data_IF_383891309565
#
_entry.id   IF_383891309565
#
_cell.length_a   1.000
_cell.length_b   1.000
_cell.length_c   1.000
_cell.angle_alpha   90.00
_cell.angle_beta   90.00
_cell.angle_gamma   90.00
#
_symmetry.space_group_name_H-M   'P 1'
#
loop_
_entity.id
_entity.type
_entity.pdbx_description
1 polymer ?
#
# COMPACT_ATOMS: atom_id res chain seq x y z
N UNK A 1 -7.59 -31.51 -0.31
CA UNK A 1 -6.66 -32.29 -0.06
C UNK A 1 -6.26 -32.20 1.56
N UNK A 2 -5.68 -30.76 2.04
CA UNK A 2 -5.09 -30.76 3.05
C UNK A 2 -6.37 -30.08 3.91
N UNK A 3 -6.71 -28.55 3.64
CA UNK A 3 -8.25 -28.38 4.61
C UNK A 3 -9.48 -29.02 4.94
N UNK A 4 -9.87 -30.36 3.40
CA UNK A 4 -10.55 -31.06 3.96
C UNK A 4 -10.10 -32.15 5.06
N UNK A 5 -9.08 -32.47 5.19
CA UNK A 5 -8.40 -33.16 5.92
C UNK A 5 -8.39 -32.67 7.59
N UNK A 6 -8.41 -31.24 7.62
CA UNK A 6 -8.32 -30.57 8.62
C UNK A 6 -10.06 -30.21 9.57
N UNK A 7 -10.83 -29.87 8.20
CA UNK A 7 -12.00 -29.85 8.31
C UNK A 7 -12.66 -31.10 9.08
N UNK A 8 -12.05 -32.32 8.64
CA UNK A 8 -12.81 -33.67 9.28
C UNK A 8 -12.53 -33.98 10.50
N UNK A 9 -12.05 -32.53 11.57
CA UNK A 9 -11.51 -32.92 12.81
C UNK A 9 -11.98 -31.88 13.58
N UNK A 10 -13.16 -31.07 12.75
CA UNK A 10 -14.06 -29.37 13.26
C UNK A 10 -15.03 -30.47 13.61
N UNK A 11 -16.36 -29.52 14.89
CA UNK A 11 -17.57 -30.31 15.23
C UNK A 11 -18.45 -29.45 14.27
N UNK A 12 -18.45 -30.17 12.55
CA UNK A 12 -19.29 -29.70 11.43
C UNK A 12 -18.90 -27.88 10.57
N UNK A 13 -18.34 -27.06 11.35
CA UNK A 13 -17.67 -25.98 10.89
C UNK A 13 -16.10 -26.45 10.05
N UNK A 14 -16.14 -25.88 8.98
CA UNK A 14 -15.14 -25.93 7.76
C UNK A 14 -14.32 -24.92 8.46
N UNK A 15 -12.64 -25.64 8.48
CA UNK A 15 -11.98 -25.19 8.64
C UNK A 15 -11.14 -23.54 8.47
N UNK A 16 -11.83 -23.31 7.22
CA UNK A 16 -11.71 -21.65 6.79
C UNK A 16 -12.85 -20.84 7.64
N UNK A 17 -13.73 -21.81 7.54
CA UNK A 17 -14.78 -20.32 8.52
C UNK A 17 -14.36 -20.52 9.94
N UNK A 18 -13.45 -21.35 10.84
CA UNK A 18 -12.95 -21.16 11.65
C UNK A 18 -12.15 -19.80 11.92
N UNK A 19 -11.13 -20.30 10.75
CA UNK A 19 -9.95 -19.37 10.35
C UNK A 19 -10.55 -17.98 10.11
N UNK A 20 -11.25 -17.64 9.46
CA UNK A 20 -12.43 -16.32 9.37
C UNK A 20 -12.73 -15.59 10.88
N UNK A 21 -13.63 -16.85 11.08
CA UNK A 21 -13.60 -16.16 12.67
C UNK A 21 -12.69 -15.85 13.92
N UNK A 22 -11.69 -16.81 13.56
CA UNK A 22 -10.26 -16.26 14.34
C UNK A 22 -9.86 -14.88 14.42
N UNK A 23 -9.73 -14.33 12.80
CA UNK A 23 -9.53 -13.12 12.07
C UNK A 23 -10.41 -12.05 13.29
N UNK A 24 -12.01 -12.04 13.36
CA UNK A 24 -12.71 -11.42 13.53
C UNK A 24 -12.65 -11.34 14.97
N UNK A 25 -12.05 -12.45 15.85
CA UNK A 25 -12.03 -12.69 17.57
C UNK A 25 -10.60 -12.03 17.44
N UNK A 26 -9.31 -12.09 16.78
CA UNK A 26 -8.47 -11.27 16.77
C UNK A 26 -8.40 -9.83 16.83
N UNK A 27 -9.24 -9.64 16.04
CA UNK A 27 -9.62 -7.80 16.10
C UNK A 27 -9.65 -7.38 17.32
N UNK A 28 -11.26 -8.31 17.74
CA UNK A 28 -12.05 -7.47 18.89
C UNK A 28 -11.13 -7.99 20.26
N UNK A 29 -10.32 -9.01 20.05
CA UNK A 29 -8.81 -9.36 21.35
C UNK A 29 -7.63 -8.08 21.35
N UNK A 30 -7.49 -7.64 19.95
CA UNK A 30 -6.62 -6.87 19.68
C UNK A 30 -5.31 -7.57 19.81
N UNK A 31 -5.73 -9.20 19.79
CA UNK A 31 -4.16 -10.06 19.98
C UNK A 31 -3.47 -10.15 18.33
N UNK A 32 -2.27 -9.26 18.14
CA UNK A 32 -2.10 -8.83 17.04
C UNK A 32 -1.11 -10.20 16.67
N UNK A 33 -0.46 -11.29 17.52
CA UNK A 33 -0.24 -12.72 17.06
C UNK A 33 -0.95 -13.51 16.72
N UNK A 34 -1.89 -13.49 17.30
CA UNK A 34 -3.06 -14.12 16.33
C UNK A 34 -3.29 -14.02 15.15
N UNK A 35 -3.56 -12.62 14.46
CA UNK A 35 -3.70 -11.55 14.03
C UNK A 35 -2.96 -12.05 12.58
N UNK A 36 -1.80 -11.71 12.79
CA UNK A 36 -0.89 -11.75 12.06
C UNK A 36 -0.29 -13.19 11.53
N UNK A 37 -0.57 -14.31 12.37
CA UNK A 37 -0.68 -15.81 11.58
C UNK A 37 -2.04 -15.67 10.95
N UNK A 38 -3.11 -15.55 11.41
CA UNK A 38 -4.67 -15.49 10.12
C UNK A 38 -4.21 -14.81 9.23
N UNK A 39 -3.56 -13.85 8.92
CA UNK A 39 -3.98 -12.77 7.95
C UNK A 39 -2.74 -13.29 7.16
N UNK A 40 -1.61 -14.25 7.28
CA UNK A 40 -0.55 -14.80 6.22
C UNK A 40 -1.53 -15.54 6.05
N UNK A 41 -2.21 -16.34 6.75
CA UNK A 41 -2.46 -17.51 6.25
C UNK A 41 -3.54 -17.58 5.16
N UNK A 42 -4.50 -16.16 6.03
CA UNK A 42 -5.56 -16.42 4.57
C UNK A 42 -4.93 -15.29 3.40
N UNK A 43 -3.67 -14.93 3.29
CA UNK A 43 -2.97 -14.25 2.19
C UNK A 43 -2.48 -15.61 1.43
N UNK A 44 -1.91 -16.38 1.58
CA UNK A 44 -1.56 -18.32 0.83
C UNK A 44 -3.12 -18.60 0.65
N UNK A 45 -3.76 -18.76 1.39
CA UNK A 45 -5.14 -19.09 0.44
C UNK A 45 -5.43 -18.88 -0.36
N UNK A 46 -5.25 -16.79 -0.18
CA UNK A 46 -6.17 -16.18 -1.33
C UNK A 46 -6.36 -16.52 -2.57
N UNK A 47 -5.19 -17.26 -3.62
CA UNK A 47 -5.26 -17.86 -4.84
C UNK A 47 -5.81 -19.44 -4.89
N UNK A 48 -6.65 -19.87 -4.00
CA UNK A 48 -7.78 -20.60 -3.97
C UNK A 48 -8.96 -20.67 -3.27
N UNK A 49 -8.97 -20.31 -2.41
CA UNK A 49 -10.32 -19.75 -1.67
C UNK A 49 -11.06 -18.32 -1.30
N UNK A 50 -10.70 -17.65 -2.70
CA UNK A 50 -10.88 -16.08 -3.19
C UNK A 50 -12.66 -15.96 -2.73
N UNK A 51 -13.31 -16.83 -3.31
CA UNK A 51 -15.27 -17.22 -3.14
C UNK A 51 -15.48 -17.17 -2.14
N UNK A 52 -14.72 -17.05 -1.04
CA UNK A 52 -15.49 -17.43 0.41
C UNK A 52 -14.13 -16.10 0.95
N UNK A 53 -13.48 -15.82 1.08
CA UNK A 53 -12.66 -14.88 1.63
C UNK A 53 -12.86 -13.63 1.37
N UNK A 54 -13.23 -12.86 0.15
CA UNK A 54 -13.98 -11.99 -0.28
C UNK A 54 -15.07 -10.89 0.50
N UNK A 55 -16.34 -12.37 0.33
CA UNK A 55 -17.44 -12.25 1.03
C UNK A 55 -17.38 -11.90 2.81
N UNK A 56 -16.49 -12.44 3.33
CA UNK A 56 -16.05 -12.13 4.96
C UNK A 56 -15.45 -10.93 5.10
N UNK A 57 -14.64 -10.45 4.41
CA UNK A 57 -13.91 -9.35 4.29
C UNK A 57 -14.73 -7.72 4.20
N UNK A 58 -16.05 -8.38 3.01
CA UNK A 58 -16.71 -7.52 2.77
C UNK A 58 -17.64 -6.97 4.20
N UNK A 59 -18.08 -8.31 5.44
CA UNK A 59 -18.52 -7.98 6.42
C UNK A 59 -17.51 -7.39 7.92
N UNK A 60 -16.14 -7.47 7.64
CA UNK A 60 -15.28 -7.66 8.89
C UNK A 60 -15.35 -5.96 9.15
N UNK A 61 -14.84 -6.28 10.28
CA UNK A 61 -14.33 -4.87 11.12
C UNK A 61 -12.98 -4.27 11.29
N UNK A 62 -12.53 -5.13 10.27
CA UNK A 62 -11.15 -4.54 9.89
C UNK A 62 -10.98 -3.02 9.11
N UNK A 63 -11.81 -2.86 8.59
CA UNK A 63 -12.14 -1.08 7.79
C UNK A 63 -13.12 -0.60 8.58
N UNK A 64 -13.27 0.74 8.48
CA UNK A 64 -14.21 1.43 9.05
C UNK A 64 -15.80 1.40 8.43
N UNK A 65 -16.91 1.01 8.71
CA UNK A 65 -17.73 1.20 7.98
C UNK A 65 -18.98 1.27 8.72
N UNK A 66 -19.96 2.39 8.37
CA UNK A 66 -21.09 2.60 8.56
C UNK A 66 -21.16 3.85 9.82
N UNK A 67 -19.53 4.62 9.88
CA UNK A 67 -19.29 5.36 10.74
C UNK A 67 -18.94 4.99 11.95
N UNK A 68 -18.49 3.57 12.49
CA UNK A 68 -17.52 2.98 12.90
C UNK A 68 -15.99 3.15 12.72
N UNK A 69 -15.28 3.14 13.56
CA UNK A 69 -13.72 3.28 13.33
C UNK A 69 -13.46 1.94 12.87
N UNK A 70 -12.30 1.39 12.17
CA UNK A 70 -11.85 0.46 11.68
C UNK A 70 -10.65 -0.08 12.79
N UNK A 71 -10.73 -1.36 12.82
CA UNK A 71 -10.19 -1.81 13.92
C UNK A 71 -8.38 -1.96 13.67
N UNK A 72 -8.27 -1.96 12.35
CA UNK A 72 -6.56 -2.10 11.93
C UNK A 72 -6.59 -0.67 12.38
N UNK A 73 -7.11 0.57 12.08
CA UNK A 73 -6.57 1.94 12.78
C UNK A 73 -6.41 1.87 14.43
N UNK A 74 -7.25 1.48 14.96
CA UNK A 74 -7.06 1.07 16.20
C UNK A 74 -5.84 0.26 16.97
N UNK A 75 -5.32 -0.60 16.08
CA UNK A 75 -4.44 -1.88 16.39
C UNK A 75 -3.55 -0.69 15.89
N UNK A 76 -2.96 -0.25 15.03
CA UNK A 76 -2.47 0.52 14.59
C UNK A 76 -1.57 1.62 15.42
N UNK A 77 -2.68 2.48 15.79
CA UNK A 77 -2.28 3.87 16.75
C UNK A 77 -2.07 3.13 18.36
N UNK A 78 -2.55 2.44 18.82
CA UNK A 78 -2.75 1.99 19.92
C UNK A 78 -2.03 0.45 20.72
N UNK A 79 -1.37 0.11 19.96
CA UNK A 79 -0.84 -1.43 20.17
C UNK A 79 0.63 -1.30 18.78
N UNK A 80 0.51 -0.93 17.94
CA UNK A 80 2.07 -1.23 16.72
C UNK A 80 2.43 0.30 16.67
N UNK A 81 2.01 1.24 17.07
CA UNK A 81 2.97 2.42 17.32
C UNK A 81 3.79 2.90 18.66
N UNK A 82 2.46 2.05 19.89
CA UNK A 82 3.22 1.88 21.15
C UNK A 82 4.25 0.96 21.18
N UNK A 83 4.16 -0.34 20.78
CA UNK A 83 5.53 -1.05 21.06
C UNK A 83 6.31 -0.86 20.02
N UNK A 84 6.30 -0.26 18.99
CA UNK A 84 7.45 0.21 17.89
C UNK A 84 7.75 -1.37 16.93
N UNK A 85 6.43 -2.03 16.88
CA UNK A 85 6.24 -3.56 15.69
C UNK A 85 5.32 -3.22 15.59
N UNK A 86 5.52 -3.29 13.72
CA UNK A 86 4.44 -3.48 12.91
C UNK A 86 4.30 -4.52 11.95
N UNK A 87 4.49 -5.87 13.08
CA UNK A 87 4.02 -7.12 12.40
C UNK A 87 2.92 -7.32 11.61
N UNK A 88 1.61 -7.19 11.74
CA UNK A 88 0.30 -6.83 11.63
C UNK A 88 0.27 -6.08 10.56
N UNK A 89 0.86 -4.82 10.24
CA UNK A 89 0.64 -3.64 9.29
C UNK A 89 1.03 -4.32 8.21
N UNK A 90 2.24 -5.29 8.23
CA UNK A 90 3.15 -6.03 6.93
C UNK A 90 2.10 -6.87 6.44
N UNK A 91 1.42 -7.56 7.72
CA UNK A 91 0.90 -8.98 7.08
C UNK A 91 -0.16 -8.47 6.34
N UNK A 92 -1.09 -7.41 6.84
CA UNK A 92 -1.96 -6.45 6.11
C UNK A 92 -1.51 -5.87 5.07
N UNK A 93 -0.52 -5.43 4.53
CA UNK A 93 -0.03 -4.65 3.20
C UNK A 93 0.06 -5.93 2.30
N UNK A 94 0.72 -7.31 2.69
CA UNK A 94 0.88 -8.83 1.81
C UNK A 94 -0.53 -9.47 1.16
N UNK A 95 -1.63 -8.89 2.53
CA UNK A 95 -3.03 -9.52 1.93
C UNK A 95 -3.55 -8.49 0.98
N UNK A 96 -3.31 -7.53 1.20
CA UNK A 96 -3.79 -6.02 0.05
C UNK A 96 -2.90 -6.53 -1.50
N UNK A 97 -1.66 -6.98 -1.43
CA UNK A 97 -1.02 -7.48 -2.56
C UNK A 97 -1.95 -8.43 -3.07
N UNK A 98 -2.10 -9.55 -2.12
CA UNK A 98 -2.95 -10.46 -2.88
C UNK A 98 -4.12 -10.76 -3.71
N UNK A 99 -4.71 -9.63 -2.82
CA UNK A 99 -5.81 -9.42 -2.97
C UNK A 99 -6.02 -8.59 -4.20
N UNK A 100 -4.97 -7.59 -4.55
CA UNK A 100 -4.59 -7.34 -6.26
C UNK A 100 -4.70 -7.92 -7.25
N UNK A 101 -3.94 -8.89 -6.69
CA UNK A 101 -3.22 -10.24 -7.64
C UNK A 101 -4.52 -11.32 -7.91
N UNK A 102 -5.52 -11.10 -6.97
CA UNK A 102 -6.45 -11.97 -7.41
C UNK A 102 -7.65 -11.32 -8.08
N UNK A 103 -7.55 -9.48 -8.34
CA UNK A 103 -8.50 -9.01 -8.97
C UNK A 103 -8.17 -8.37 -10.07
N UNK A 104 -6.88 -9.06 -10.28
CA UNK A 104 -6.34 -8.96 -11.48
C UNK A 104 -5.72 -10.19 -12.56
N UNK A 105 -6.83 -11.67 -11.72
CA UNK A 105 -6.89 -13.21 -12.07
C UNK A 105 -7.90 -12.63 -12.79
N UNK A 106 -8.35 -14.10 -13.76
CA UNK A 106 -9.45 -14.14 -14.94
C UNK A 106 -10.82 -14.63 -14.12
N UNK A 107 -10.71 -14.63 -12.79
CA UNK A 107 -11.75 -15.18 -11.48
C UNK A 107 -12.69 -14.90 -11.37
N UNK A 108 -13.85 -14.97 -11.51
CA UNK A 108 -15.00 -14.59 -11.54
C UNK A 108 -15.78 -15.03 -10.01
N UNK A 109 -14.73 -15.06 -9.19
CA UNK A 109 -15.03 -15.40 -7.53
C UNK A 109 -15.93 -15.00 -6.74
N UNK A 110 -16.10 -13.41 -7.04
CA UNK A 110 -16.67 -12.10 -6.28
C UNK A 110 -17.42 -10.99 -7.28
N UNK A 111 -18.55 -10.33 -6.92
CA UNK A 111 -19.46 -9.09 -7.62
C UNK A 111 -18.19 -8.04 -7.46
N UNK A 112 -17.80 -7.57 -8.83
CA UNK A 112 -16.38 -6.54 -8.94
C UNK A 112 -16.37 -5.19 -8.37
N UNK A 113 -18.18 -5.11 -8.31
CA UNK A 113 -18.04 -3.73 -7.55
C UNK A 113 -18.27 -3.89 -6.17
N UNK A 114 -18.52 -4.79 -5.49
CA UNK A 114 -18.08 -5.47 -3.84
C UNK A 114 -16.12 -5.22 -3.88
N UNK A 115 -15.84 -6.29 -4.57
CA UNK A 115 -14.31 -5.71 -4.68
C UNK A 115 -13.81 -4.59 -4.82
N UNK A 116 -14.45 -3.51 -5.99
CA UNK A 116 -13.95 -2.51 -5.71
C UNK A 116 -14.43 -1.34 -4.49
N UNK A 117 -15.31 -2.09 -3.90
CA UNK A 117 -15.67 -0.91 -2.63
C UNK A 117 -14.30 -1.44 -1.18
N UNK A 118 -14.46 -2.76 -1.15
CA UNK A 118 -13.57 -3.13 -0.45
C UNK A 118 -11.69 -2.79 -0.82
N UNK A 119 -11.60 -3.05 -2.12
CA UNK A 119 -9.92 -2.36 -2.28
C UNK A 119 -9.90 -0.98 -2.14
N UNK A 120 -11.04 0.07 -2.31
CA UNK A 120 -10.79 1.56 -1.89
C UNK A 120 -10.76 1.70 -0.02
N UNK A 121 -11.24 0.96 0.59
CA UNK A 121 -10.84 0.63 2.22
C UNK A 121 -9.41 0.53 2.54
N UNK A 122 -9.19 -0.79 1.74
CA UNK A 122 -7.60 -0.73 1.85
C UNK A 122 -6.55 0.06 1.28
N UNK A 123 -6.65 0.49 0.17
CA UNK A 123 -6.38 1.71 -0.36
C UNK A 123 -6.69 3.00 0.50
N UNK A 124 -7.82 3.44 1.29
CA UNK A 124 -7.28 4.15 2.20
C UNK A 124 -6.70 4.13 3.08
N UNK A 125 -6.93 3.17 4.04
CA UNK A 125 -6.18 2.41 5.10
C UNK A 125 -4.77 3.12 5.03
N UNK A 126 -3.52 2.35 3.66
CA UNK A 126 -3.13 1.63 3.57
C UNK A 126 -2.04 3.47 3.34
N UNK A 127 -3.02 4.53 2.78
CA UNK A 127 -2.58 5.93 2.21
C UNK A 127 -2.58 6.54 3.50
N UNK A 128 -3.39 6.01 4.52
CA UNK A 128 -3.26 6.72 6.04
C UNK A 128 -2.06 6.14 6.45
N UNK A 129 -1.61 5.21 6.55
CA UNK A 129 -0.28 4.47 6.99
C UNK A 129 0.71 5.06 6.30
N UNK A 130 0.63 5.67 4.90
CA UNK A 130 1.80 6.11 4.12
C UNK A 130 1.98 7.69 4.79
N UNK A 131 1.08 8.51 4.75
CA UNK A 131 1.08 9.93 5.70
C UNK A 131 2.29 9.38 6.95
N UNK A 132 1.71 8.47 7.71
CA UNK A 132 2.19 8.36 9.01
C UNK A 132 3.36 7.68 9.38
N UNK A 133 3.72 6.94 8.93
CA UNK A 133 5.04 5.53 9.23
C UNK A 133 6.25 6.52 9.42
N UNK A 134 6.56 7.29 8.52
CA UNK A 134 7.48 7.85 9.01
C UNK A 134 8.03 8.01 10.20
N UNK A 135 6.84 8.91 10.95
CA UNK A 135 6.70 9.83 12.24
C UNK A 135 6.52 8.63 13.73
N UNK A 136 6.67 6.91 13.01
CA UNK A 136 6.33 6.55 14.00
C UNK A 136 7.30 6.09 14.50
N UNK A 137 7.66 5.52 15.89
CA UNK A 137 8.46 4.26 16.65
C UNK A 137 9.19 3.24 15.77
N UNK A 138 10.31 3.37 15.47
CA UNK A 138 10.23 1.73 14.88
C UNK A 138 11.20 1.11 16.11
N UNK A 139 11.03 -0.45 16.73
CA UNK A 139 12.14 -1.18 16.71
C UNK A 139 13.70 -1.72 16.27
N UNK A 140 13.32 -1.76 14.93
CA UNK A 140 13.78 -2.14 13.72
C UNK A 140 13.33 -1.36 12.72
N UNK A 141 14.86 -0.44 12.24
CA UNK A 141 14.66 0.37 11.00
C UNK A 141 14.39 -0.24 10.18
N UNK A 142 14.95 -1.49 9.77
CA UNK A 142 14.65 -2.31 8.42
C UNK A 142 12.74 -2.29 7.78
N UNK A 143 12.40 -2.36 9.02
CA UNK A 143 10.90 -2.56 9.36
C UNK A 143 10.41 -0.93 8.97
N UNK A 144 10.80 -0.14 9.27
CA UNK A 144 10.09 1.36 8.29
C UNK A 144 10.59 1.33 7.12
N UNK A 145 11.77 0.75 6.49
CA UNK A 145 11.86 0.76 4.74
C UNK A 145 11.12 -0.25 3.98
N UNK A 146 11.17 -1.79 4.82
CA UNK A 146 10.08 -2.49 4.45
C UNK A 146 8.80 -2.01 3.95
N UNK A 147 8.08 -1.33 5.13
CA UNK A 147 6.73 -0.63 5.01
C UNK A 147 6.44 0.04 3.97
N UNK A 148 7.38 1.34 4.06
CA UNK A 148 7.81 2.26 2.90
C UNK A 148 7.46 1.54 0.85
N UNK A 149 8.29 0.58 1.12
CA UNK A 149 9.12 -0.02 0.22
C UNK A 149 7.31 -1.08 -0.52
N UNK A 150 6.83 -1.73 0.59
CA UNK A 150 5.52 -2.47 0.20
C UNK A 150 4.11 -1.64 0.28
N UNK A 151 4.04 -0.45 0.73
CA UNK A 151 3.38 0.49 0.47
C UNK A 151 3.25 1.12 -1.06
N UNK A 152 4.49 1.59 -0.93
CA UNK A 152 4.76 2.30 -2.85
C UNK A 152 4.61 1.32 -3.94
N UNK A 153 5.26 -0.17 -3.92
CA UNK A 153 4.81 -1.18 -5.03
C UNK A 153 3.48 -1.47 -4.94
N UNK A 154 2.46 -1.95 -3.80
CA UNK A 154 0.84 -1.81 -4.13
C UNK A 154 0.26 -0.98 -4.24
N UNK A 155 0.73 0.63 -3.73
CA UNK A 155 0.44 1.79 -5.30
C UNK A 155 0.64 1.98 -6.58
N UNK A 156 1.81 1.28 -7.18
CA UNK A 156 2.46 1.72 -8.35
C UNK A 156 1.27 0.63 -8.84
N UNK A 157 1.79 -0.64 -8.44
CA UNK A 157 0.90 -1.99 -8.98
C UNK A 157 -0.60 -1.53 -9.63
N UNK A 158 -1.43 -0.73 -8.39
CA UNK A 158 -2.64 -0.25 -8.92
C UNK A 158 -2.92 0.72 -9.55
N UNK A 159 -2.16 1.72 -9.57
CA UNK A 159 -2.15 2.67 -10.79
C UNK A 159 -1.51 2.11 -12.38
N UNK A 160 -0.57 1.50 -12.23
CA UNK A 160 0.09 1.12 -13.73
C UNK A 160 -1.58 0.07 -13.73
N UNK A 161 -1.63 -0.39 -13.18
CA UNK A 161 -3.18 -1.47 -13.70
C UNK A 161 -4.03 -0.67 -14.37
N UNK A 162 -4.37 0.48 -13.62
CA UNK A 162 -5.08 1.33 -14.25
C UNK A 162 -4.86 2.42 -15.88
N UNK A 163 -3.94 2.79 -15.13
CA UNK A 163 -3.68 4.16 -16.20
C UNK A 163 -2.63 3.35 -17.66
N UNK A 164 -1.71 2.55 -17.31
CA UNK A 164 -0.95 1.81 -17.99
C UNK A 164 -1.14 0.93 -19.39
N UNK A 165 -2.79 0.60 -19.07
CA UNK A 165 -3.80 -0.29 -20.22
C UNK A 165 -4.38 0.56 -20.83
N UNK A 166 -4.67 1.08 -21.83
CA UNK A 166 -5.59 1.72 -23.02
C UNK A 166 -5.70 3.24 -22.52
N UNK A 167 -4.47 3.96 -23.03
CA UNK A 167 -4.65 5.46 -22.81
C UNK A 167 -5.56 6.19 -23.25
N UNK A 168 -6.35 6.94 -22.67
CA UNK A 168 -7.03 7.97 -23.26
C UNK A 168 -8.85 7.33 -22.71
N UNK A 169 -8.72 6.03 -22.19
CA UNK A 169 -9.92 5.78 -21.75
C UNK A 169 -10.24 6.28 -20.20
N UNK A 170 -11.63 6.24 -20.00
CA UNK A 170 -11.53 6.53 -18.96
C UNK A 170 -11.91 5.04 -17.56
N UNK A 171 -10.87 5.48 -16.42
CA UNK A 171 -10.86 4.11 -15.54
C UNK A 171 -12.03 3.92 -15.14
N UNK A 172 -12.96 3.98 -15.19
CA UNK A 172 -14.35 3.45 -15.16
C UNK A 172 -14.75 2.38 -16.09
N UNK A 173 -14.48 2.50 -17.02
CA UNK A 173 -14.63 1.66 -18.27
C UNK A 173 -14.02 0.36 -18.38
N UNK A 174 -12.47 1.22 -18.55
CA UNK A 174 -11.51 -0.61 -18.40
C UNK A 174 -11.86 -1.61 -17.61
N UNK A 175 -11.05 -2.74 -18.12
CA UNK A 175 -11.08 -4.09 -17.83
C UNK A 175 -10.59 -4.09 -16.27
N UNK A 176 -9.42 -3.26 -15.85
CA UNK A 176 -9.10 -2.99 -14.38
C UNK A 176 -10.13 -1.86 -13.46
N UNK A 177 -11.39 -1.57 -13.68
CA UNK A 177 -12.19 -0.70 -13.33
C UNK A 177 -12.41 -0.97 -11.61
N UNK A 178 -12.13 -2.40 -11.26
CA UNK A 178 -12.22 -2.79 -9.75
C UNK A 178 -11.40 -2.05 -9.32
N UNK A 179 -10.25 -1.24 -9.84
CA UNK A 179 -9.49 -0.43 -9.23
C UNK A 179 -9.59 0.82 -9.05
N UNK A 180 -10.41 1.65 -10.10
CA UNK A 180 -11.15 3.01 -10.63
C UNK A 180 -10.67 3.71 -9.30
N UNK A 181 -11.58 3.68 -8.42
CA UNK A 181 -11.90 4.36 -7.21
C UNK A 181 -10.32 4.57 -6.54
N UNK A 182 -9.82 3.36 -6.05
CA UNK A 182 -8.63 2.70 -5.35
C UNK A 182 -7.44 3.94 -5.79
N UNK A 183 -7.24 3.92 -6.94
CA UNK A 183 -6.30 4.71 -8.03
C UNK A 183 -6.46 6.06 -7.50
N UNK A 184 -7.86 6.90 -7.54
CA UNK A 184 -8.42 8.50 -7.46
C UNK A 184 -7.25 8.12 -6.01
N UNK A 185 -8.04 7.72 -5.03
CA UNK A 185 -7.64 7.82 -3.87
C UNK A 185 -6.26 7.76 -3.78
N UNK A 186 -5.72 7.18 -4.64
CA UNK A 186 -3.45 7.06 -4.31
C UNK A 186 -3.40 8.72 -4.86
N UNK A 187 -4.14 8.98 -6.31
CA UNK A 187 -3.89 10.32 -7.18
C UNK A 187 -3.95 11.19 -6.11
N UNK A 188 -5.30 11.70 -5.44
CA UNK A 188 -5.48 12.77 -4.97
C UNK A 188 -5.25 12.68 -3.38
N UNK A 189 -4.31 11.71 -3.03
CA UNK A 189 -3.24 11.63 -1.89
C UNK A 189 -1.75 12.35 -2.18
N UNK A 190 -1.38 12.48 -3.57
CA UNK A 190 -0.26 12.56 -4.07
C UNK A 190 0.04 13.74 -4.88
N UNK A 191 -1.22 14.19 -5.71
CA UNK A 191 -1.23 15.19 -6.56
C UNK A 191 -2.35 16.12 -5.84
N UNK A 192 -2.43 16.40 -4.85
CA UNK A 192 -2.74 17.74 -4.23
C UNK A 192 -2.29 18.91 -5.16
N UNK A 193 -3.27 19.90 -5.52
CA UNK A 193 -2.93 21.11 -6.31
C UNK A 193 -2.80 22.41 -5.19
N UNK A 194 -3.14 22.38 -4.18
CA UNK A 194 -2.79 23.25 -2.96
C UNK A 194 -1.25 23.65 -2.56
N UNK A 195 -1.06 24.83 -1.88
CA UNK A 195 0.47 25.21 -1.95
C UNK A 195 1.21 24.66 -1.03
N UNK A 196 0.20 23.90 0.11
CA UNK A 196 1.01 23.46 0.85
C UNK A 196 1.28 21.67 0.66
N UNK A 197 2.61 21.23 0.51
CA UNK A 197 3.10 19.87 0.29
C UNK A 197 2.10 18.83 0.76
N UNK A 198 1.69 18.00 0.04
CA UNK A 198 0.51 16.77 0.40
C UNK A 198 1.44 15.85 1.49
N UNK A 199 0.94 15.57 2.61
CA UNK A 199 0.97 15.11 3.51
C UNK A 199 1.79 13.57 3.43
N UNK A 200 1.10 12.83 2.19
CA UNK A 200 1.59 11.52 1.92
C UNK A 200 3.50 12.06 0.89
N UNK A 201 3.44 12.83 0.39
CA UNK A 201 4.36 13.40 -0.52
C UNK A 201 5.62 13.70 0.34
N UNK A 202 5.73 14.20 1.76
CA UNK A 202 6.43 14.59 2.69
C UNK A 202 7.25 13.38 2.66
N UNK A 203 7.12 12.22 2.83
CA UNK A 203 8.01 11.18 2.94
C UNK A 203 9.03 10.80 2.21
N UNK A 204 8.30 10.36 1.00
CA UNK A 204 9.02 10.89 -0.46
C UNK A 204 10.31 11.98 -0.58
N UNK A 205 9.94 13.33 0.18
CA UNK A 205 11.04 14.32 0.13
C UNK A 205 11.42 14.34 1.03
N UNK A 206 11.39 13.44 2.06
CA UNK A 206 12.21 13.94 3.24
C UNK A 206 13.55 13.07 2.98
N UNK A 207 13.02 11.60 1.94
CA UNK A 207 14.20 10.71 1.86
C UNK A 207 15.27 11.38 0.88
N UNK A 208 14.71 12.32 0.04
CA UNK A 208 15.44 13.19 -1.04
C UNK A 208 15.98 13.70 0.09
N UNK A 209 15.84 14.42 0.90
CA UNK A 209 16.53 15.60 1.78
C UNK A 209 17.21 14.59 2.46
N UNK A 210 16.93 13.51 3.03
CA UNK A 210 17.97 12.55 3.77
C UNK A 210 19.24 12.16 2.58
N UNK A 211 19.01 11.90 1.35
CA UNK A 211 20.23 11.40 0.50
C UNK A 211 20.97 12.76 0.53
N UNK A 212 20.75 13.55 0.47
CA UNK A 212 21.67 15.15 -0.26
C UNK A 212 22.54 15.74 1.29
N UNK A 213 22.22 15.21 2.22
CA UNK A 213 22.54 15.51 3.16
C UNK A 213 23.89 14.55 4.20
N UNK A 214 23.43 13.14 3.88
CA UNK A 214 24.62 11.87 4.48
C UNK A 214 23.99 10.82 3.62
N UNK A 215 25.37 10.75 2.10
CA UNK A 215 25.09 9.70 1.17
C UNK A 215 25.88 8.60 2.14
N UNK A 216 27.12 8.60 3.46
CA UNK A 216 27.38 7.22 3.75
C UNK A 216 26.58 6.33 4.57
N UNK A 217 25.34 6.65 4.90
CA UNK A 217 24.45 5.77 5.42
C UNK A 217 23.81 4.79 4.98
N UNK A 218 24.09 4.77 3.47
CA UNK A 218 23.45 4.26 2.13
C UNK A 218 24.60 2.99 1.49
N UNK A 219 26.18 3.08 2.01
CA UNK A 219 27.30 2.71 1.62
C UNK A 219 27.44 1.29 2.69
N UNK A 220 26.33 1.00 3.37
CA UNK A 220 26.73 -0.47 4.54
C UNK A 220 26.57 -1.36 3.41
N UNK A 221 27.61 -2.38 3.91
CA UNK A 221 27.22 -3.34 3.17
C UNK A 221 26.35 -4.45 3.77
N UNK A 222 25.30 -4.30 4.64
CA UNK A 222 25.05 -5.02 5.43
C UNK A 222 23.38 -5.33 4.94
N UNK A 223 22.17 -6.09 5.62
CA UNK A 223 20.56 -6.32 4.77
C UNK A 223 19.75 -5.07 5.15
N UNK A 224 20.69 -3.85 5.52
CA UNK A 224 20.22 -2.67 5.35
C UNK A 224 20.27 -1.89 4.39
N UNK A 225 21.21 -1.87 3.64
CA UNK A 225 21.77 -1.17 2.24
C UNK A 225 20.83 -1.77 1.19
N UNK A 226 20.01 -3.08 1.48
CA UNK A 226 19.29 -3.65 0.52
C UNK A 226 17.71 -3.03 0.74
N UNK A 227 17.46 -2.71 2.03
CA UNK A 227 15.88 -1.69 1.96
C UNK A 227 16.60 -0.64 1.82
N UNK A 228 17.43 0.57 1.73
CA UNK A 228 17.56 1.70 1.57
C UNK A 228 17.64 2.01 0.30
N UNK A 229 18.53 1.09 -0.62
CA UNK A 229 18.63 0.82 -2.33
C UNK A 229 17.01 0.88 -2.68
N UNK A 230 16.16 -0.37 -2.36
CA UNK A 230 15.01 -0.67 -2.35
C UNK A 230 13.84 0.64 -2.17
N UNK A 231 14.43 1.38 -1.25
CA UNK A 231 13.65 2.15 -0.82
C UNK A 231 13.28 4.07 -1.86
N UNK A 232 14.23 3.94 -1.99
CA UNK A 232 15.30 5.02 -3.20
C UNK A 232 14.31 4.82 -4.47
N UNK A 233 14.88 3.22 -5.18
CA UNK A 233 14.44 3.25 -6.01
C UNK A 233 12.90 2.79 -6.16
N UNK A 234 12.34 2.35 -5.63
CA UNK A 234 10.84 2.72 -5.20
C UNK A 234 9.88 3.80 -5.11
N UNK A 235 10.54 4.40 -4.40
CA UNK A 235 10.11 6.10 -4.39
C UNK A 235 10.45 7.03 -5.12
N UNK A 236 11.39 6.92 -6.35
CA UNK A 236 11.74 7.45 -7.83
C UNK A 236 10.97 7.02 -8.65
N UNK A 237 10.77 5.63 -8.79
CA UNK A 237 9.76 4.97 -9.76
C UNK A 237 8.45 5.33 -9.34
N UNK A 238 7.93 5.17 -8.32
CA UNK A 238 6.23 6.16 -8.24
C UNK A 238 6.26 7.21 -8.26
N UNK A 239 7.10 8.34 -8.22
CA UNK A 239 7.42 9.45 -8.29
C UNK A 239 7.37 9.78 -9.63
N UNK A 240 8.16 8.95 -10.87
CA UNK A 240 7.91 9.44 -12.14
C UNK A 240 6.50 8.85 -12.62
N UNK A 241 6.27 7.45 -11.88
CA UNK A 241 4.83 7.09 -12.51
C UNK A 241 3.14 8.23 -11.95
N UNK A 242 3.50 8.37 -10.96
CA UNK A 242 2.43 9.82 -10.60
C UNK A 242 2.72 10.96 -11.36
N UNK A 243 4.07 11.19 -11.53
CA UNK A 243 4.16 12.66 -12.63
C UNK A 243 3.84 12.16 -13.88
N UNK A 244 3.61 10.99 -14.55
CA UNK A 244 3.01 10.54 -15.73
C UNK A 244 2.13 10.14 -16.07
N UNK A 245 1.36 9.80 -14.84
CA UNK A 245 -0.10 9.78 -15.31
C UNK A 245 -0.61 11.00 -15.01
N UNK A 246 -0.12 12.04 -13.89
CA UNK A 246 -0.67 13.35 -14.08
C UNK A 246 -0.96 13.85 -15.76
N UNK A 247 0.46 13.85 -16.14
CA UNK A 247 0.95 14.56 -17.59
C UNK A 247 -0.40 13.86 -18.50
N UNK A 248 -0.28 12.75 -18.53
CA UNK A 248 -1.54 11.95 -19.63
C UNK A 248 -2.99 12.36 -19.23
N UNK A 249 -3.35 12.60 -18.27
CA UNK A 249 -4.49 12.98 -17.51
C UNK A 249 -4.57 14.43 -17.61
N UNK A 250 -3.91 15.21 -18.49
CA UNK A 250 -3.98 16.78 -18.43
C UNK A 250 -4.32 17.29 -16.81
N UNK A 251 -3.76 16.79 -15.93
CA UNK A 251 -3.97 17.27 -14.62
C UNK A 251 -3.03 18.53 -14.17
N UNK A 252 -3.70 19.41 -13.38
CA UNK A 252 -2.39 21.00 -12.89
C UNK A 252 -1.22 20.22 -12.01
N UNK A 253 -0.50 20.97 -11.98
CA UNK A 253 0.92 20.98 -11.81
C UNK A 253 0.61 20.50 -10.29
N UNK A 254 1.24 19.27 -9.66
CA UNK A 254 0.62 19.21 -8.09
C UNK A 254 1.98 20.01 -7.08
N UNK A 255 1.69 20.16 -5.77
CA UNK A 255 2.58 20.83 -5.25
C UNK A 255 3.85 19.69 -4.87
N UNK A 256 3.50 18.48 -5.01
CA UNK A 256 4.74 17.60 -5.10
C UNK A 256 5.78 17.92 -6.08
N UNK A 257 5.06 17.91 -7.15
CA UNK A 257 6.49 18.23 -8.67
C UNK A 257 7.19 19.40 -7.74
N UNK A 258 6.36 20.59 -7.65
CA UNK A 258 6.97 21.98 -7.33
C UNK A 258 7.87 22.15 -6.29
N UNK A 259 7.49 20.98 -5.47
CA UNK A 259 8.76 20.43 -4.43
C UNK A 259 9.72 19.62 -5.06
N UNK A 260 9.21 18.85 -5.75
CA UNK A 260 10.59 18.00 -6.50
C UNK A 260 11.42 19.20 -7.30
N UNK A 261 10.56 19.87 -8.34
CA UNK A 261 11.42 20.91 -8.95
C UNK A 261 12.46 21.63 -8.41
N UNK A 262 11.80 22.04 -7.43
CA UNK A 262 12.82 23.05 -6.10
C UNK A 262 13.73 22.47 -5.81
N UNK A 263 13.87 21.47 -5.71
CA UNK A 263 14.78 20.24 -4.95
C UNK A 263 15.93 19.83 -5.65
N UNK A 264 15.10 20.06 -7.63
CA UNK A 264 16.51 19.46 -8.37
C UNK A 264 17.91 20.15 -8.65
N UNK A 265 17.93 21.39 -7.63
CA UNK A 265 19.35 21.72 -7.83
C UNK A 265 20.17 21.30 -7.10
N UNK A 266 19.65 20.30 -5.89
CA UNK A 266 20.38 19.55 -5.38
C UNK A 266 20.58 17.96 -6.07
N UNK A 267 20.13 17.60 -7.28
CA UNK A 267 20.20 16.22 -8.24
C UNK A 267 21.42 16.53 -9.09
N UNK A 268 21.81 17.61 -9.23
CA UNK A 268 22.52 17.63 -10.74
C UNK A 268 24.16 17.98 -9.63
N UNK A 269 24.01 17.36 -8.48
CA UNK A 269 25.49 17.19 -7.47
C UNK A 269 25.53 15.52 -6.84
N UNK A 270 24.12 14.94 -7.11
CA UNK A 270 23.69 13.65 -6.76
C UNK A 270 24.29 12.74 -8.09
N UNK A 271 23.52 13.12 -9.33
CA UNK A 271 24.39 12.42 -10.29
C UNK A 271 25.25 13.06 -11.69
N UNK A 272 26.03 12.80 -11.51
CA UNK A 272 27.21 13.42 -12.81
C UNK A 272 26.46 13.07 -14.24
N UNK A 273 25.04 13.23 -14.82
CA UNK A 273 24.94 13.13 -16.02
C UNK A 273 23.79 13.81 -16.55
N UNK A 274 22.60 13.97 -15.60
CA UNK A 274 21.43 14.76 -16.12
C UNK A 274 21.73 16.14 -16.35
N UNK A 275 22.54 16.79 -17.25
CA UNK A 275 22.56 18.41 -17.42
C UNK A 275 21.88 18.61 -18.79
N UNK A 276 20.83 17.53 -18.94
CA UNK A 276 20.19 18.05 -20.44
C UNK A 276 18.51 18.08 -20.38
N UNK A 277 17.77 18.29 -19.03
CA UNK A 277 16.41 19.00 -19.26
C UNK A 277 15.98 20.46 -18.56
N UNK A 278 17.38 21.24 -18.87
CA UNK A 278 16.42 22.55 -18.48
C UNK A 278 16.29 23.51 -19.53
N UNK A 279 15.42 23.17 -20.40
CA UNK A 279 14.70 24.04 -21.23
C UNK A 279 13.38 23.00 -21.76
N UNK A 280 12.05 22.84 -21.04
CA UNK A 280 11.07 22.70 -21.75
C UNK A 280 10.02 23.19 -20.22
N UNK A 281 9.39 24.42 -20.47
CA UNK A 281 7.91 24.50 -20.06
C UNK A 281 7.30 24.35 -19.10
#
# INVERSE_FOLDING_TARGET
MVLEAMSAYTDDSDILEVILRLLEQGLHLRNVKLLVSVVNLLTNLMPFLSYRIWPYLSKSALFAQNGKEGLAAVIFGSIEMVNGDYNFTVSLIKLAEALIQNCLSLDQDYPEKSKSVIMLRFVGHLVDLFETFLYCRYNEQCQKLEIGVLLLDTFSTILASVYGIDEGVPANTKVTKVFADAASRILDSFLISDEDSPRAARSIITMIENLSQDLDLYELTDSSSFWYDNWIHCALSFSRLIITIRTSEHLKPSAFEKSLFTKTQIWSCLIPGLNSCEKIY
#
